data_IF_178596183248
#
_entry.id   IF_178596183248
#
_cell.length_a   1.000
_cell.length_b   1.000
_cell.length_c   1.000
_cell.angle_alpha   90.00
_cell.angle_beta   90.00
_cell.angle_gamma   90.00
#
_symmetry.space_group_name_H-M   'P 1'
#
loop_
_entity.id
_entity.type
_entity.pdbx_description
1 polymer ?
#
# COMPACT_ATOMS: atom_id res chain seq x y z
N UNK A 1 -1.94 4.02 -20.17
CA UNK A 1 -3.11 4.05 -19.56
C UNK A 1 -3.92 3.89 -20.05
N UNK A 2 -4.27 4.21 -21.59
CA UNK A 2 -5.63 4.17 -22.56
C UNK A 2 -5.34 2.61 -23.06
N UNK A 3 -4.38 1.60 -23.16
CA UNK A 3 -4.45 0.79 -23.41
C UNK A 3 -4.65 -0.30 -22.30
N UNK A 4 -4.34 0.00 -21.15
CA UNK A 4 -4.69 -1.02 -19.99
C UNK A 4 -6.39 -1.16 -19.36
N UNK A 5 -6.94 0.18 -19.68
CA UNK A 5 -8.46 0.41 -19.82
C UNK A 5 -9.24 -0.13 -20.65
N UNK A 6 -8.73 -0.10 -22.12
CA UNK A 6 -9.15 -0.91 -22.89
C UNK A 6 -9.70 -2.54 -23.09
N UNK A 7 -8.44 -2.83 -22.32
CA UNK A 7 -7.83 -4.33 -21.74
C UNK A 7 -9.15 -4.87 -20.52
N UNK A 8 -8.89 -4.21 -19.40
CA UNK A 8 -8.93 -4.76 -18.24
C UNK A 8 -10.50 -3.39 -17.84
N UNK A 9 -11.23 -2.99 -18.37
CA UNK A 9 -12.23 -2.08 -18.08
C UNK A 9 -12.01 -0.92 -16.67
N UNK A 10 -12.44 0.02 -17.00
CA UNK A 10 -12.09 1.41 -16.50
C UNK A 10 -12.31 1.34 -14.67
N UNK A 11 -13.39 0.42 -14.54
CA UNK A 11 -13.25 0.27 -12.89
C UNK A 11 -12.54 -0.74 -11.96
N UNK A 12 -11.86 -1.52 -13.02
CA UNK A 12 -11.01 -2.49 -12.63
C UNK A 12 -9.10 -1.50 -12.59
N UNK A 13 -9.02 -0.58 -13.56
CA UNK A 13 -8.02 -0.01 -13.35
C UNK A 13 -7.80 1.06 -11.77
N UNK A 14 -9.20 1.83 -11.94
CA UNK A 14 -9.20 2.58 -10.83
C UNK A 14 -9.16 1.98 -9.15
N UNK A 15 -10.28 0.54 -9.07
CA UNK A 15 -9.88 0.07 -8.04
C UNK A 15 -8.63 -0.63 -7.85
N UNK A 16 -7.84 -0.53 -8.64
CA UNK A 16 -6.07 -1.18 -8.90
C UNK A 16 -5.58 0.40 -8.16
N UNK A 17 -5.90 1.05 -9.00
CA UNK A 17 -5.04 2.56 -8.20
C UNK A 17 -5.13 2.81 -6.90
N UNK A 18 -6.54 2.71 -6.58
CA UNK A 18 -6.40 3.24 -5.32
C UNK A 18 -6.50 1.95 -4.54
N UNK A 19 -6.25 0.44 -4.54
CA UNK A 19 -5.49 -0.08 -3.89
C UNK A 19 -4.09 -0.29 -3.45
N UNK A 20 -3.43 0.42 -4.40
CA UNK A 20 -2.16 0.36 -3.99
C UNK A 20 -1.53 1.43 -3.27
N UNK A 21 -2.53 2.57 -2.26
CA UNK A 21 -2.18 3.40 -1.24
C UNK A 21 -2.29 2.48 -0.22
N UNK A 22 -1.66 2.46 0.80
CA UNK A 22 -2.07 2.15 2.40
C UNK A 22 -2.98 3.19 2.75
N UNK A 23 -4.53 2.54 2.52
CA UNK A 23 -5.43 3.01 3.62
C UNK A 23 -6.57 1.83 3.53
N UNK A 24 -7.15 2.60 4.75
CA UNK A 24 -7.97 0.97 5.03
C UNK A 24 -8.26 1.19 6.67
N UNK A 25 -8.65 0.11 7.24
CA UNK A 25 -8.57 -0.39 8.45
C UNK A 25 -7.10 -0.52 9.11
N UNK A 26 -6.58 -0.44 10.53
CA UNK A 26 -5.62 -0.69 10.74
C UNK A 26 -4.47 -1.64 10.29
N UNK A 27 -5.61 -2.87 10.41
CA UNK A 27 -5.16 -4.00 9.85
C UNK A 27 -4.46 -4.10 8.45
N UNK A 28 -5.54 -3.37 7.58
CA UNK A 28 -4.96 -3.47 6.15
C UNK A 28 -3.98 -2.51 6.41
N UNK A 29 -3.95 -1.57 6.47
CA UNK A 29 -2.49 -0.39 6.54
C UNK A 29 -0.97 -1.47 6.94
N UNK A 30 -1.29 -1.91 8.03
CA UNK A 30 0.18 -2.95 7.99
C UNK A 30 0.40 -4.04 7.66
N UNK A 31 -0.42 -5.05 7.74
CA UNK A 31 -0.15 -5.56 5.84
C UNK A 31 0.23 -5.25 4.48
N UNK A 32 -0.11 -4.25 4.27
CA UNK A 32 0.11 -3.64 3.17
C UNK A 32 1.50 -2.91 3.48
N UNK A 33 1.81 -2.17 4.57
CA UNK A 33 3.21 -1.88 4.85
C UNK A 33 4.31 -3.07 5.08
N UNK A 34 3.81 -4.22 5.69
CA UNK A 34 4.53 -5.49 6.05
C UNK A 34 4.70 -5.77 4.43
N UNK A 35 3.55 -5.85 3.24
CA UNK A 35 4.56 -6.62 2.20
C UNK A 35 5.27 -5.58 1.49
N UNK A 36 4.96 -3.94 1.53
CA UNK A 36 6.20 -3.18 1.36
C UNK A 36 7.45 -3.38 1.95
N UNK A 37 7.49 -3.47 3.39
CA UNK A 37 8.63 -4.17 3.79
C UNK A 37 9.38 -5.41 3.70
N UNK A 38 8.56 -6.76 3.27
CA UNK A 38 9.21 -7.95 2.89
C UNK A 38 10.18 -7.78 1.47
N UNK A 39 9.74 -7.10 0.55
CA UNK A 39 9.95 -6.32 -0.67
C UNK A 39 11.10 -5.70 -1.33
N UNK A 40 10.95 -4.80 0.00
CA UNK A 40 12.30 -3.56 0.28
C UNK A 40 13.02 -3.81 0.75
N UNK A 41 12.89 -4.19 1.92
CA UNK A 41 13.23 -3.84 3.59
C UNK A 41 13.23 -2.67 3.92
N UNK A 42 13.07 -1.45 3.44
CA UNK A 42 12.30 -0.62 4.39
C UNK A 42 12.76 -0.51 5.75
N UNK A 43 13.56 0.40 5.97
CA UNK A 43 13.44 0.54 7.69
C UNK A 43 12.97 1.70 7.82
N UNK A 44 12.18 2.48 6.96
CA UNK A 44 11.09 3.72 7.40
C UNK A 44 10.16 3.74 6.55
N UNK A 45 8.94 3.95 6.96
CA UNK A 45 7.53 4.70 6.58
C UNK A 45 7.19 6.08 6.81
N UNK A 46 6.69 6.30 5.78
CA UNK A 46 6.30 7.89 5.99
C UNK A 46 5.01 8.13 5.17
N UNK A 47 4.13 8.29 6.41
CA UNK A 47 2.53 7.52 6.34
C UNK A 47 2.38 9.53 5.63
N UNK A 48 0.96 9.60 5.02
CA UNK A 48 0.27 10.30 4.45
C UNK A 48 -0.79 10.60 4.96
N UNK A 49 -1.22 11.34 6.36
CA UNK A 49 -2.33 11.28 6.65
C UNK A 49 -3.79 12.73 6.68
N UNK A 50 -3.12 13.28 5.73
CA UNK A 50 -3.90 14.75 5.21
C UNK A 50 -4.01 13.96 3.55
N UNK A 51 -5.36 14.43 3.01
CA UNK A 51 -5.12 14.05 1.89
C UNK A 51 -6.10 14.68 1.09
N UNK A 52 -5.87 15.53 0.24
CA UNK A 52 -6.56 16.63 -0.86
C UNK A 52 -7.33 17.49 0.15
N UNK A 53 -8.57 17.67 0.77
CA UNK A 53 -9.55 18.90 1.14
C UNK A 53 -9.89 18.52 2.70
N UNK A 54 -9.05 17.28 3.23
CA UNK A 54 -9.94 16.72 4.51
C UNK A 54 -9.55 17.90 5.65
N UNK A 55 -10.53 17.75 6.62
CA UNK A 55 -10.59 18.79 7.77
C UNK A 55 -9.43 18.09 8.64
N UNK A 56 -8.60 19.10 9.54
CA UNK A 56 -7.80 18.91 10.43
C UNK A 56 -7.66 17.86 11.51
N UNK A 57 -9.30 17.70 11.98
CA UNK A 57 -8.99 16.98 13.12
C UNK A 57 -9.53 15.85 12.52
N UNK A 58 -10.14 15.35 11.36
CA UNK A 58 -9.98 13.84 10.28
C UNK A 58 -8.52 13.50 9.94
N UNK A 59 -7.48 14.28 9.87
CA UNK A 59 -6.18 13.90 9.65
C UNK A 59 -6.04 13.54 11.07
N UNK A 60 -5.64 14.30 12.13
CA UNK A 60 -5.26 14.71 13.07
C UNK A 60 -5.49 12.80 13.80
N UNK A 61 -7.00 12.59 13.80
CA UNK A 61 -7.78 11.70 14.19
C UNK A 61 -6.85 10.19 13.10
N UNK A 62 -6.43 10.20 12.10
CA UNK A 62 -5.93 9.64 10.98
C UNK A 62 -4.59 8.86 11.64
N UNK A 63 -3.37 10.11 12.17
CA UNK A 63 -2.69 10.23 12.54
C UNK A 63 -2.29 9.21 13.78
N UNK A 64 -3.13 10.05 14.78
CA UNK A 64 -3.41 8.91 16.15
C UNK A 64 -3.49 7.80 16.41
N UNK A 65 -4.45 7.23 15.53
CA UNK A 65 -5.28 5.77 15.18
C UNK A 65 -3.85 4.97 14.85
N UNK A 66 -3.22 5.74 13.68
CA UNK A 66 -1.87 4.74 12.90
C UNK A 66 -0.89 4.87 13.99
N UNK A 67 -0.74 5.82 15.29
CA UNK A 67 0.11 5.82 15.89
C UNK A 67 0.10 4.59 17.12
N UNK A 68 -1.34 4.79 17.55
CA UNK A 68 -1.76 3.86 18.76
C UNK A 68 -2.28 1.84 17.78
N UNK A 69 -2.30 1.99 16.86
CA UNK A 69 -2.14 0.43 16.89
C UNK A 69 -2.28 0.23 15.29
N UNK A 70 -0.72 0.82 14.72
CA UNK A 70 -0.30 -0.02 13.66
C UNK A 70 1.52 0.68 13.71
N UNK A 71 1.37 1.45 14.27
CA UNK A 71 3.32 1.59 14.80
C UNK A 71 4.15 0.95 15.57
N UNK A 72 3.17 0.43 16.50
CA UNK A 72 3.79 -0.69 17.64
C UNK A 72 4.28 -1.69 16.80
N UNK A 73 3.35 -2.45 15.99
CA UNK A 73 3.88 -3.53 15.23
C UNK A 73 4.64 -3.18 14.58
N UNK A 74 4.87 -2.11 13.69
CA UNK A 74 5.72 -2.33 12.91
C UNK A 74 7.57 -2.15 13.68
N UNK A 75 7.87 -1.41 14.80
CA UNK A 75 8.45 -0.95 15.40
C UNK A 75 9.23 -2.53 16.22
N UNK A 76 8.37 -3.81 16.29
CA UNK A 76 8.93 -5.00 15.67
C UNK A 76 9.32 -5.92 14.82
N UNK A 77 9.56 -4.89 13.49
CA UNK A 77 9.79 -5.82 12.55
C UNK A 77 11.43 -5.59 12.30
N UNK A 78 12.67 -6.42 12.33
CA UNK A 78 13.46 -6.11 12.36
C UNK A 78 14.09 -5.59 10.93
N UNK A 79 14.98 -4.97 11.02
CA UNK A 79 15.93 -4.23 9.90
C UNK A 79 16.70 -4.92 9.11
N UNK A 80 15.86 -5.64 7.79
CA UNK A 80 16.84 -6.40 6.83
C UNK A 80 17.06 -6.18 5.95
N UNK A 81 17.98 -6.53 5.23
CA UNK A 81 18.29 -6.45 3.85
C UNK A 81 17.45 -6.81 2.91
N UNK A 82 17.43 -5.98 1.70
CA UNK A 82 15.98 -6.12 0.91
C UNK A 82 16.38 -7.24 0.47
N UNK A 83 15.33 -8.11 0.03
CA UNK A 83 15.49 -9.30 -0.55
C UNK A 83 15.87 -9.66 -2.29
N UNK A 84 16.10 -10.12 -2.74
CA UNK A 84 16.07 -10.27 -3.99
C UNK A 84 15.28 -10.21 -4.81
N UNK A 85 15.15 -9.38 -5.95
CA UNK A 85 14.07 -9.04 -6.50
C UNK A 85 13.08 -10.09 -6.74
N UNK A 86 11.86 -10.32 -5.99
CA UNK A 86 11.10 -11.24 -6.34
C UNK A 86 10.50 -11.28 -7.91
N UNK A 87 11.39 -12.53 -8.81
CA UNK A 87 10.71 -12.36 -10.51
C UNK A 87 9.16 -12.42 -10.78
N UNK A 88 8.83 -10.66 -11.34
CA UNK A 88 7.18 -10.69 -11.20
C UNK A 88 6.66 -11.82 -12.23
N UNK A 89 6.21 -12.74 -10.84
CA UNK A 89 5.36 -13.58 -11.30
C UNK A 89 3.87 -13.00 -12.53
N UNK A 90 3.86 -12.90 -13.19
CA UNK A 90 2.78 -12.63 -14.36
C UNK A 90 1.94 -13.94 -13.67
N UNK A 91 1.00 -13.74 -12.89
CA UNK A 91 -0.23 -14.12 -12.52
C UNK A 91 -0.66 -15.01 -13.83
N UNK A 92 -1.16 -16.42 -13.61
CA UNK A 92 -1.78 -16.48 -14.60
C UNK A 92 -3.29 -16.51 -14.22
N UNK A 93 -3.89 -15.48 -14.61
CA UNK A 93 -5.36 -15.33 -14.53
C UNK A 93 -6.05 -13.64 -15.07
N UNK A 94 -6.78 -13.23 -14.72
CA UNK A 94 -7.17 -11.63 -13.79
C UNK A 94 -6.30 -11.03 -13.35
N UNK A 95 -4.98 -11.42 -12.83
CA UNK A 95 -4.12 -10.61 -12.11
C UNK A 95 -4.41 -9.44 -12.43
N UNK A 96 -4.59 -8.29 -11.61
CA UNK A 96 -4.17 -6.75 -11.78
C UNK A 96 -2.96 -6.28 -11.55
N UNK A 97 -2.23 -7.46 -10.91
CA UNK A 97 -0.57 -6.70 -10.96
C UNK A 97 0.10 -7.00 -11.80
N UNK A 98 -0.22 -7.69 -13.37
CA UNK A 98 0.14 -7.44 -14.59
C UNK A 98 0.19 -6.34 -15.42
N UNK A 99 -0.23 -5.30 -14.84
CA UNK A 99 -0.70 -3.67 -14.70
C UNK A 99 0.80 -2.72 -15.00
N UNK A 100 1.78 -3.54 -14.43
CA UNK A 100 2.99 -3.09 -14.52
C UNK A 100 3.01 -1.85 -14.64
N UNK A 101 3.15 -1.56 -13.86
CA UNK A 101 3.67 0.27 -13.62
C UNK A 101 5.14 0.34 -12.51
#
# INVERSE_FOLDING_TARGET
MSEKIAEYGTDTVIDYFVNLQVSGTPEQCYEKILDIHRRTGNSHFVGVFSYAGMPYDEAERNMRLFAKDVMPELKTLAINAPAAPEAAVAGAGTDVRALGF
#
